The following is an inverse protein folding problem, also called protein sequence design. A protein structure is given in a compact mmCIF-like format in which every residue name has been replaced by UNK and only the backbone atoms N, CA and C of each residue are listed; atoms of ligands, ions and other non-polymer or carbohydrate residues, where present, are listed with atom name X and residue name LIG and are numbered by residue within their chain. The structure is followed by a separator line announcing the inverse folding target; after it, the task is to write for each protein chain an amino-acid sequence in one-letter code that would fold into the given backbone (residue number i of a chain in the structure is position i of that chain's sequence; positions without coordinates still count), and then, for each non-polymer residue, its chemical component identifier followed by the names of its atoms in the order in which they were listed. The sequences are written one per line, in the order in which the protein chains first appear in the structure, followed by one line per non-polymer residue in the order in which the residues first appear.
data_IF_500495994114
#
_entry.id   IF_500495994114
#
_cell.length_a   1.000
_cell.length_b   1.000
_cell.length_c   1.000
_cell.angle_alpha   90.00
_cell.angle_beta   90.00
_cell.angle_gamma   90.00
#
_symmetry.space_group_name_H-M   'P 1'
#
loop_
_entity.id
_entity.type
_entity.pdbx_description
1 polymer ?
#
# COMPACT_ATOMS: atom_id res chain seq x y z
N UNK A 1 -5.90 9.09 30.01
CA UNK A 1 -6.22 8.60 28.81
C UNK A 1 -4.48 7.93 28.00
N UNK A 2 -4.38 6.89 27.73
CA UNK A 2 -3.32 6.61 26.73
C UNK A 2 -2.77 7.26 25.80
N UNK A 3 -1.92 7.69 25.43
CA UNK A 3 -1.88 8.51 24.07
C UNK A 3 -1.49 6.79 23.13
N UNK A 4 -2.04 6.47 22.23
CA UNK A 4 -1.79 5.63 21.36
C UNK A 4 -0.98 6.08 20.26
N UNK A 5 0.26 5.17 20.50
CA UNK A 5 1.28 5.81 20.02
C UNK A 5 0.98 5.27 18.23
N UNK A 6 0.80 6.36 17.58
CA UNK A 6 0.50 6.85 16.45
C UNK A 6 1.45 5.59 15.31
N UNK A 7 3.06 5.62 15.67
CA UNK A 7 4.34 4.63 15.04
C UNK A 7 4.33 3.16 15.03
N UNK A 8 3.73 2.59 16.28
CA UNK A 8 3.44 1.51 16.40
C UNK A 8 2.43 0.62 15.53
N UNK A 9 1.45 1.67 15.38
CA UNK A 9 0.50 1.10 14.08
C UNK A 9 0.92 1.01 13.14
N UNK A 10 2.15 1.88 12.45
CA UNK A 10 2.35 2.33 11.32
C UNK A 10 3.29 0.88 10.87
N UNK A 11 4.12 0.82 11.79
CA UNK A 11 5.45 -0.13 11.90
C UNK A 11 4.82 -1.59 11.51
N UNK A 12 3.98 -2.11 12.53
CA UNK A 12 3.16 -3.52 12.67
C UNK A 12 1.96 -3.27 11.70
N UNK A 13 1.80 -2.56 10.80
CA UNK A 13 1.25 -2.76 9.52
C UNK A 13 1.80 -2.41 8.37
N UNK A 14 3.08 -2.24 8.54
CA UNK A 14 4.23 -2.39 7.33
C UNK A 14 4.76 -3.96 7.15
N UNK A 15 4.62 -4.21 8.18
CA UNK A 15 5.38 -5.93 8.58
C UNK A 15 4.07 -6.77 7.85
N UNK A 16 2.36 -6.34 7.82
CA UNK A 16 1.58 -7.18 7.46
C UNK A 16 1.22 -6.44 6.07
N UNK A 17 2.25 -5.53 5.40
CA UNK A 17 1.48 -5.30 4.00
C UNK A 17 1.78 -5.84 3.08
N UNK A 18 2.59 -6.57 2.64
CA UNK A 18 2.87 -7.93 1.76
C UNK A 18 1.42 -8.88 1.63
N UNK A 19 0.65 -9.36 2.75
CA UNK A 19 0.06 -10.02 3.27
C UNK A 19 -1.37 -9.21 2.82
N UNK A 20 -1.35 -7.84 3.55
CA UNK A 20 -2.53 -7.10 2.96
C UNK A 20 -2.93 -6.98 1.66
N UNK A 21 -1.61 -6.55 1.02
CA UNK A 21 -2.13 -6.14 -0.48
C UNK A 21 -2.18 -7.76 -1.43
N UNK A 22 -1.67 -8.77 -0.74
CA UNK A 22 -2.45 -10.19 -1.51
C UNK A 22 -3.39 -10.39 -1.19
N UNK A 23 -3.86 -10.28 -0.09
CA UNK A 23 -5.40 -10.54 -0.14
C UNK A 23 -6.27 -9.49 -0.78
N UNK A 24 -5.92 -8.51 -0.99
CA UNK A 24 -6.72 -6.91 -1.73
C UNK A 24 -6.77 -7.58 -3.17
N UNK A 25 -5.71 -8.03 -3.67
CA UNK A 25 -5.48 -8.62 -4.74
C UNK A 25 -6.66 -9.57 -5.34
N UNK A 26 -6.51 -10.80 -4.09
CA UNK A 26 -7.74 -11.97 -4.49
C UNK A 26 -8.86 -11.67 -4.43
N UNK A 27 -8.98 -10.62 -3.36
CA UNK A 27 -10.78 -9.83 -3.34
C UNK A 27 -10.58 -9.49 -4.71
N UNK A 28 -9.91 -8.65 -5.13
CA UNK A 28 -10.60 -8.17 -6.81
C UNK A 28 -10.52 -8.64 -7.79
N UNK A 29 -9.50 -10.00 -7.60
CA UNK A 29 -9.79 -10.82 -8.35
C UNK A 29 -10.97 -11.84 -8.73
N UNK A 30 -11.30 -11.87 -7.34
CA UNK A 30 -13.09 -12.92 -7.17
C UNK A 30 -13.78 -11.99 -7.55
N UNK A 31 -14.13 -10.45 -7.59
CA UNK A 31 -14.84 -9.55 -7.71
C UNK A 31 -14.53 -9.43 -9.63
N UNK A 32 -13.60 -9.61 -10.29
CA UNK A 32 -13.56 -9.93 -11.74
C UNK A 32 -14.12 -10.93 -11.91
N UNK A 33 -14.44 -12.26 -11.44
CA UNK A 33 -14.94 -13.13 -11.77
C UNK A 33 -16.46 -13.35 -11.40
N UNK A 34 -17.00 -11.91 -10.70
CA UNK A 34 -18.59 -11.97 -10.11
C UNK A 34 -18.67 -12.54 -9.46
N UNK A 35 -17.70 -13.08 -8.46
CA UNK A 35 -18.01 -13.61 -7.32
C UNK A 35 -18.46 -13.13 -6.11
N UNK A 36 -19.38 -13.33 -4.80
CA UNK A 36 -19.45 -12.36 -4.09
C UNK A 36 -18.60 -12.70 -2.97
N UNK A 37 -17.62 -11.69 -2.63
CA UNK A 37 -16.32 -11.54 -1.83
C UNK A 37 -16.56 -10.70 -0.74
N UNK A 38 -15.94 -10.05 0.39
CA UNK A 38 -15.85 -9.00 1.11
C UNK A 38 -15.11 -8.84 0.90
N UNK A 39 -14.93 -7.23 0.72
CA UNK A 39 -13.61 -6.14 0.29
C UNK A 39 -13.13 -5.73 1.62
N UNK A 40 -13.09 -6.46 2.60
CA UNK A 40 -12.38 -5.72 3.63
C UNK A 40 -11.16 -5.34 3.34
N UNK A 41 -9.73 -6.59 2.88
CA UNK A 41 -8.82 -6.30 2.70
C UNK A 41 -8.29 -5.19 1.52
N UNK A 42 -9.14 -4.81 0.68
CA UNK A 42 -9.18 -3.71 0.05
C UNK A 42 -9.48 -2.44 0.38
N UNK A 43 -10.66 -2.55 1.57
CA UNK A 43 -10.97 -1.09 2.20
C UNK A 43 -9.67 -0.43 3.44
N UNK A 44 -9.21 -1.89 4.31
CA UNK A 44 -7.98 -2.00 4.85
C UNK A 44 -6.82 -1.31 4.13
N UNK A 45 -6.56 -1.93 3.07
CA UNK A 45 -5.29 -1.41 2.19
C UNK A 45 -5.97 0.30 1.60
N UNK A 46 -7.02 0.92 1.19
CA UNK A 46 -7.16 1.94 1.25
C UNK A 46 -7.36 3.03 2.64
N UNK A 47 -7.41 2.46 3.66
CA UNK A 47 -7.94 3.51 4.79
C UNK A 47 -5.92 3.06 5.06
N UNK A 48 -5.13 2.55 4.95
CA UNK A 48 -3.63 2.54 5.10
C UNK A 48 -2.92 3.77 4.06
N UNK A 49 -3.38 3.31 2.97
CA UNK A 49 -3.14 4.62 1.71
C UNK A 49 -3.23 5.48 2.38
N UNK A 50 -4.81 5.77 2.25
CA UNK A 50 -5.15 7.22 2.99
C UNK A 50 -4.25 7.58 4.31
N UNK A 51 -4.48 6.99 5.26
CA UNK A 51 -3.36 7.53 6.71
C UNK A 51 -2.10 7.78 5.80
N UNK A 52 -0.85 6.63 5.13
CA UNK A 52 0.13 7.02 5.11
C UNK A 52 0.16 8.48 4.57
N UNK A 53 -0.72 8.59 2.90
CA UNK A 53 -0.49 9.99 2.17
C UNK A 53 -1.79 10.71 2.33
N UNK A 54 -2.13 11.34 3.46
CA UNK A 54 -3.23 12.06 3.81
C UNK A 54 -3.03 13.36 4.54
N UNK A 55 -1.24 13.20 4.98
CA UNK A 55 -0.46 14.35 5.79
C UNK A 55 -0.28 16.27 4.92
N UNK A 56 -0.98 16.09 3.17
CA UNK A 56 -0.37 17.28 2.39
C UNK A 56 -1.24 18.30 2.25
N UNK A 57 -2.61 17.74 2.76
CA UNK A 57 -3.80 19.10 1.69
C UNK A 57 -4.39 19.78 3.12
N UNK A 58 -3.64 19.51 4.29
CA UNK A 58 -4.20 20.39 5.69
C UNK A 58 -3.48 21.39 5.98
N UNK A 59 -2.23 22.50 6.01
CA UNK A 59 -1.56 23.15 6.60
C UNK A 59 -1.00 23.21 8.08
N UNK A 60 -1.18 22.49 8.44
CA UNK A 60 -0.77 22.15 9.99
C UNK A 60 0.44 20.47 9.77
N UNK A 61 1.46 21.67 10.20
CA UNK A 61 2.91 20.32 10.61
C UNK A 61 2.92 19.06 10.14
N UNK A 62 3.68 18.65 9.07
CA UNK A 62 4.63 17.41 8.74
C UNK A 62 4.94 16.62 9.71
N UNK A 63 4.49 15.62 10.26
CA UNK A 63 4.20 14.54 11.39
C UNK A 63 4.41 13.34 10.92
N UNK A 64 3.65 12.90 9.66
CA UNK A 64 3.77 11.74 9.28
C UNK A 64 5.22 11.53 8.32
N UNK A 65 6.40 11.89 8.69
CA UNK A 65 7.22 11.27 8.01
C UNK A 65 6.97 9.60 7.58
N UNK A 66 6.69 9.69 6.44
CA UNK A 66 6.85 7.90 6.00
C UNK A 66 7.97 7.50 5.78
N UNK A 67 8.27 6.24 6.26
CA UNK A 67 9.11 5.60 6.37
C UNK A 67 9.50 5.69 4.97
N UNK A 68 11.35 6.32 4.56
CA UNK A 68 11.24 6.14 2.76
C UNK A 68 11.30 4.77 2.11
N UNK A 69 11.33 3.77 2.77
CA UNK A 69 10.69 2.48 2.24
C UNK A 69 9.60 2.24 1.57
N UNK A 70 8.02 3.17 1.81
CA UNK A 70 6.95 2.68 2.16
C UNK A 70 6.92 3.54 0.61
N UNK A 71 7.35 4.96 0.71
CA UNK A 71 6.96 5.86 -0.32
C UNK A 71 7.85 4.90 -1.41
N UNK A 72 8.95 4.08 -1.46
CA UNK A 72 9.47 3.32 -2.68
C UNK A 72 8.63 2.37 -3.37
N UNK A 73 8.17 1.59 -2.09
CA UNK A 73 7.54 0.63 -2.25
C UNK A 73 6.07 1.10 -3.11
N UNK A 74 5.24 2.14 -2.81
CA UNK A 74 4.01 2.21 -3.22
C UNK A 74 4.48 2.90 -5.07
N UNK A 75 5.56 3.88 -5.14
CA UNK A 75 5.96 4.24 -6.33
C UNK A 75 6.22 3.17 -7.25
N UNK A 76 7.16 2.20 -6.78
CA UNK A 76 7.53 0.84 -7.63
C UNK A 76 6.30 0.38 -8.11
N UNK A 77 5.16 -0.01 -7.43
CA UNK A 77 3.69 -0.46 -7.33
C UNK A 77 3.20 0.18 -8.50
N UNK A 78 3.33 1.27 -8.69
CA UNK A 78 2.47 2.10 -9.86
C UNK A 78 3.40 2.42 -11.06
N UNK A 79 4.93 2.01 -10.92
CA UNK A 79 5.08 1.98 -12.36
C UNK A 79 4.74 0.20 -12.79
N UNK A 80 5.13 -0.57 -11.61
CA UNK A 80 4.61 -1.77 -12.23
C UNK A 80 3.69 -1.99 -12.80
N UNK A 81 2.66 -1.53 -11.85
CA UNK A 81 0.72 -1.81 -12.32
C UNK A 81 0.60 -0.89 -14.04
N UNK A 82 1.61 -0.98 -15.02
CA UNK A 82 1.38 -0.31 -15.70
C UNK A 82 0.36 0.91 -15.62
N UNK A 83 -0.16 1.63 -14.67
CA UNK A 83 -0.66 2.81 -15.06
C UNK A 83 -0.28 3.63 -15.85
N UNK A 84 -1.17 4.52 -16.62
CA UNK A 84 -0.28 5.87 -17.21
C UNK A 84 0.02 6.35 -16.36
N UNK A 85 0.45 6.35 -15.00
CA UNK A 85 0.89 7.93 -14.28
C UNK A 85 2.46 7.85 -14.40
N UNK A 86 2.60 8.99 -14.81
CA UNK A 86 4.10 9.32 -14.90
C UNK A 86 4.20 9.70 -13.52
N UNK A 87 4.58 9.40 -12.70
CA UNK A 87 5.09 10.18 -11.20
C UNK A 87 6.59 10.57 -11.08
N UNK A 88 6.68 12.11 -11.52
CA UNK A 88 7.73 12.87 -11.48
C UNK A 88 8.62 13.76 -10.26
N UNK A 89 7.94 13.94 -9.12
CA UNK A 89 8.01 14.03 -7.77
C UNK A 89 7.04 13.30 -6.66
N UNK A 90 7.45 13.90 -5.08
CA UNK A 90 7.23 13.32 -4.34
C UNK A 90 5.50 13.57 -3.99
N UNK A 91 5.41 14.98 -4.32
CA UNK A 91 4.01 15.45 -4.05
C UNK A 91 3.10 14.66 -5.33
N UNK A 92 3.70 14.45 -6.50
CA UNK A 92 2.85 13.62 -7.55
C UNK A 92 2.36 11.73 -7.00
N UNK A 93 3.59 11.37 -6.12
CA UNK A 93 3.36 9.84 -5.44
C UNK A 93 2.11 10.62 -4.49
N UNK A 94 2.38 11.56 -3.59
CA UNK A 94 0.99 11.13 -2.44
C UNK A 94 -0.12 11.76 -3.26
N UNK A 95 -0.18 12.34 -4.05
CA UNK A 95 -1.60 12.93 -4.91
C UNK A 95 -2.16 11.67 -5.56
N UNK A 96 -1.51 10.42 -6.45
CA UNK A 96 -2.16 9.67 -6.84
C UNK A 96 -2.34 8.80 -5.91
N UNK A 97 -1.39 8.47 -5.26
CA UNK A 97 -1.69 7.33 -3.85
C UNK A 97 -3.23 7.67 -3.25
N UNK A 98 -3.51 9.23 -2.25
CA UNK A 98 -4.84 9.17 -2.11
C UNK A 98 -5.55 9.04 -3.00
N UNK A 99 -5.66 9.48 -4.53
CA UNK A 99 -6.44 9.03 -5.41
C UNK A 99 -6.82 7.80 -5.15
N UNK A 100 -5.79 6.99 -5.42
CA UNK A 100 -5.87 5.38 -5.93
C UNK A 100 -6.62 4.91 -4.34
N UNK A 101 -6.39 5.72 -2.81
CA UNK A 101 -6.68 4.88 -1.83
C UNK A 101 -8.05 5.42 -2.10
N UNK A 102 -8.84 6.59 -2.16
CA UNK A 102 -10.27 6.61 -3.03
C UNK A 102 -11.18 5.86 -3.94
N UNK A 103 -10.01 5.59 -5.00
CA UNK A 103 -10.29 4.11 -5.72
C UNK A 103 -10.75 2.87 -5.39
N UNK A 104 -9.59 2.30 -4.44
CA UNK A 104 -10.11 1.04 -3.58
C UNK A 104 -11.18 1.47 -2.67
N UNK A 105 -11.58 2.63 -1.73
CA UNK A 105 -12.74 2.52 -1.17
C UNK A 105 -13.85 2.76 -1.79
N UNK A 106 -14.43 2.70 -2.86
CA UNK A 106 -15.10 3.13 -3.90
C UNK A 106 -15.46 1.75 -4.81
N UNK A 107 -14.27 0.90 -4.52
CA UNK A 107 -14.59 -0.39 -5.39
C UNK A 107 -15.95 -0.97 -4.56
N UNK A 108 -16.11 -1.85 -5.69
CA UNK A 108 -17.67 -2.56 -5.20
C UNK A 108 -18.13 -3.46 -6.46
N UNK A 109 -19.26 -4.55 -6.59
CA UNK A 109 -20.07 -5.27 -8.16
C UNK A 109 -19.92 -4.27 -9.07
N UNK A 110 -20.68 -3.06 -8.86
CA UNK A 110 -20.54 -1.71 -10.28
C UNK A 110 -19.44 -1.41 -11.06
N UNK A 111 -17.83 -1.74 -10.25
CA UNK A 111 -16.59 -1.31 -10.56
C UNK A 111 -16.71 -1.76 -12.02
N UNK A 112 -16.20 -0.65 -12.82
CA UNK A 112 -15.24 -0.74 -14.19
C UNK A 112 -14.42 -1.72 -14.00
N UNK A 113 -14.34 -3.04 -15.19
CA UNK A 113 -13.58 -4.04 -14.90
C UNK A 113 -12.11 -3.57 -15.80
N UNK A 114 -11.80 -2.57 -16.04
CA UNK A 114 -10.84 -2.01 -15.96
C UNK A 114 -9.79 -1.03 -14.90
N UNK A 115 -10.89 -0.67 -14.18
CA UNK A 115 -10.19 0.11 -12.61
C UNK A 115 -10.15 -1.16 -12.19
N UNK A 116 -10.92 -2.42 -11.67
CA UNK A 116 -10.91 -3.48 -11.23
C UNK A 116 -9.33 -4.32 -11.45
N UNK A 117 -9.35 -4.34 -12.85
CA UNK A 117 -8.19 -4.96 -13.24
C UNK A 117 -6.41 -4.46 -12.97
N UNK A 118 -6.66 -2.91 -12.74
CA UNK A 118 -5.69 -2.04 -12.82
C UNK A 118 -5.01 -1.94 -11.12
N UNK A 119 -6.32 -1.92 -10.28
CA UNK A 119 -6.28 -2.05 -8.64
C UNK A 119 -6.14 -3.28 -7.93
N UNK A 120 -6.42 -4.30 -8.90
CA UNK A 120 -5.62 -5.60 -8.80
C UNK A 120 -4.32 -5.65 -9.14
N UNK A 121 -3.62 -5.17 -10.47
CA UNK A 121 -2.30 -5.39 -11.09
C UNK A 121 -1.63 -4.60 -9.41
N UNK A 122 -1.51 -2.86 -9.29
CA UNK A 122 -1.27 -2.40 -8.10
C UNK A 122 -1.14 -2.85 -6.88
N UNK A 123 -2.26 -3.64 -6.67
CA UNK A 123 -2.01 -4.38 -5.40
C UNK A 123 -0.87 -5.66 -5.28
N UNK A 124 -1.43 -6.84 -6.48
CA UNK A 124 -0.13 -7.72 -7.04
C UNK A 124 1.33 -6.90 -6.67
N UNK A 125 1.55 -6.08 -7.28
CA UNK A 125 2.75 -5.37 -7.60
C UNK A 125 3.29 -4.79 -5.92
N UNK A 126 2.48 -4.42 -5.15
CA UNK A 126 2.36 -3.60 -3.90
C UNK A 126 2.90 -4.92 -2.99
N UNK A 127 2.47 -6.02 -3.52
CA UNK A 127 2.68 -7.30 -2.29
C UNK A 127 4.16 -7.77 -2.89
N UNK A 128 4.46 -7.64 -4.00
CA UNK A 128 5.62 -8.55 -4.78
C UNK A 128 6.97 -7.22 -4.30
N UNK A 129 6.61 -6.40 -4.02
CA UNK A 129 7.36 -4.90 -3.69
C UNK A 129 8.02 -5.23 -2.47
N UNK A 130 7.03 -5.17 -1.56
CA UNK A 130 6.46 -5.59 -0.14
C UNK A 130 7.55 -6.72 0.67
N UNK A 131 7.18 -7.90 -0.09
CA UNK A 131 7.82 -8.80 -0.17
C UNK A 131 9.32 -9.15 -0.36
N UNK A 132 9.80 -8.58 -1.23
CA UNK A 132 11.11 -8.29 -1.57
C UNK A 132 12.24 -7.38 -1.09
N UNK A 133 11.19 -6.20 0.05
CA UNK A 133 11.70 -5.18 0.70
C UNK A 133 12.20 -5.94 1.84
N UNK A 134 10.82 -7.02 2.58
CA UNK A 134 11.10 -7.49 3.73
C UNK A 134 12.22 -8.37 3.58
N UNK A 135 12.31 -9.14 2.81
CA UNK A 135 13.11 -10.23 2.55
C UNK A 135 14.78 -9.69 2.55
N UNK A 136 14.85 -8.82 2.13
CA UNK A 136 16.50 -7.81 1.77
C UNK A 136 16.50 -7.12 3.32
N UNK A 137 16.01 -6.83 3.91
CA UNK A 137 15.67 -6.33 5.85
C UNK A 137 16.29 -7.44 6.27
N UNK A 138 15.72 -8.71 6.32
CA UNK A 138 16.10 -9.63 7.12
C UNK A 138 17.32 -10.77 7.14
N UNK A 139 17.54 -10.62 5.21
CA UNK A 139 18.88 -10.99 5.19
C UNK A 139 20.11 -10.64 5.02
N UNK A 140 20.28 -9.47 4.73
CA UNK A 140 20.67 -8.26 5.32
C UNK A 140 21.74 -8.48 6.37
N UNK A 141 20.70 -8.61 7.71
CA UNK A 141 21.06 -8.76 9.16
C UNK A 141 22.32 -9.19 9.13
N UNK A 142 24.02 -8.96 9.52
CA UNK A 142 25.21 -9.23 9.18
C UNK A 142 24.89 -10.43 10.32
N UNK A 143 24.92 -12.05 9.93
CA UNK A 143 24.99 -12.97 10.76
C UNK A 143 26.71 -12.54 11.53
N UNK A 144 26.29 -12.35 12.67
CA UNK A 144 27.69 -11.46 13.47
C UNK A 144 28.16 -12.91 13.52
N UNK A 145 29.85 -12.70 13.32
CA UNK A 145 30.30 -14.04 13.44
C UNK A 145 31.34 -14.23 14.82
N UNK A 146 31.02 -12.93 15.49
CA UNK A 146 31.57 -13.32 16.53
C UNK A 146 30.77 -13.40 17.82
N UNK A 147 29.42 -13.71 17.59
CA UNK A 147 28.88 -14.69 19.08
C UNK A 147 29.64 -16.31 18.59
N UNK A 148 31.00 -15.59 19.87
CA UNK A 148 31.68 -16.91 20.65
C UNK A 148 31.22 -17.19 22.04
#
# INVERSE_FOLDING_TARGET
MPEVNSTETLESLELDLPHLASQAAIELDMLLRNQKVGLRATKELASWLGKAFEGLQGGAGHEFLLAPPTEMLVARAFQRSQRAVTLKTVDDLFKEASKFASTLRAVGSDSERKTLESSRAFCAALAESAALYRHAKYFEAPMNPFRH
#
